data_IF_161627179043
#
_entry.id   IF_161627179043
#
_cell.length_a   1.000
_cell.length_b   1.000
_cell.length_c   1.000
_cell.angle_alpha   90.00
_cell.angle_beta   90.00
_cell.angle_gamma   90.00
#
_symmetry.space_group_name_H-M   'P 1'
#
loop_
_entity.id
_entity.type
_entity.pdbx_description
1 polymer ?
#
# COMPACT_ATOMS: atom_id res chain seq x y z
N UNK A 1 14.26 -12.37 16.19
CA UNK A 1 12.95 -12.24 16.30
C UNK A 1 12.40 -11.93 15.03
N UNK A 2 11.67 -12.94 14.05
CA UNK A 2 10.74 -13.07 12.60
C UNK A 2 10.40 -12.14 13.00
N UNK A 3 9.02 -11.43 13.65
CA UNK A 3 8.54 -10.31 13.70
C UNK A 3 9.21 -9.14 13.47
N UNK A 4 10.03 -8.56 13.59
CA UNK A 4 11.15 -7.73 12.98
C UNK A 4 12.04 -7.69 11.55
N UNK A 5 11.86 -8.83 10.89
CA UNK A 5 12.82 -9.47 10.21
C UNK A 5 12.67 -8.40 8.68
N UNK A 6 13.32 -7.35 8.62
CA UNK A 6 12.94 -6.90 7.21
C UNK A 6 11.97 -7.47 6.32
N UNK A 7 12.72 -8.76 6.01
CA UNK A 7 12.20 -9.32 4.82
C UNK A 7 10.25 -9.52 5.06
N UNK A 8 10.49 -10.38 5.56
CA UNK A 8 9.10 -10.34 6.26
C UNK A 8 8.05 -9.29 6.17
N UNK A 9 8.53 -8.47 6.70
CA UNK A 9 7.77 -6.47 6.29
C UNK A 9 7.60 -6.32 4.93
N UNK A 10 8.45 -6.79 4.11
CA UNK A 10 8.91 -6.41 2.77
C UNK A 10 7.91 -7.07 1.65
N UNK A 11 7.63 -7.89 2.08
CA UNK A 11 7.03 -9.33 1.63
C UNK A 11 5.27 -9.06 2.21
N UNK A 12 4.89 -8.82 3.68
CA UNK A 12 3.97 -8.56 3.87
C UNK A 12 3.13 -6.92 2.82
N UNK A 13 4.25 -6.06 2.42
CA UNK A 13 4.08 -4.90 1.82
C UNK A 13 3.66 -5.13 0.60
N UNK A 14 4.59 -6.21 -0.23
CA UNK A 14 4.21 -6.56 -1.53
C UNK A 14 3.09 -7.83 -1.28
N UNK A 15 2.59 -8.64 -0.52
CA UNK A 15 1.32 -9.35 -0.86
C UNK A 15 0.25 -8.40 -0.90
N UNK A 16 -0.09 -7.74 0.16
CA UNK A 16 -1.38 -6.50 0.45
C UNK A 16 -1.19 -5.67 -0.47
N UNK A 17 -0.54 -4.86 -1.30
CA UNK A 17 -0.78 -4.30 -2.62
C UNK A 17 -0.88 -4.92 -3.37
N UNK A 18 -0.24 -6.04 -3.97
CA UNK A 18 -0.56 -7.14 -4.62
C UNK A 18 -2.58 -7.54 -4.75
N UNK A 19 -2.42 -7.66 -3.19
CA UNK A 19 -4.08 -8.32 -3.28
C UNK A 19 -4.99 -6.77 -3.36
N UNK A 20 -4.64 -5.73 -3.35
CA UNK A 20 -5.08 -4.41 -3.13
C UNK A 20 -5.53 -4.43 -5.02
N UNK A 21 -4.28 -4.80 -5.79
CA UNK A 21 -4.49 -4.82 -7.09
C UNK A 21 -5.74 -5.33 -7.62
N UNK A 22 -5.50 -6.97 -7.24
CA UNK A 22 -6.31 -7.68 -7.96
C UNK A 22 -7.59 -7.21 -7.20
N UNK A 23 -8.36 -7.29 -6.09
CA UNK A 23 -9.06 -6.81 -5.61
C UNK A 23 -9.95 -6.05 -6.65
N UNK A 24 -9.31 -5.11 -6.72
CA UNK A 24 -9.99 -3.68 -7.96
C UNK A 24 -10.43 -3.92 -8.85
N UNK A 25 -9.05 -4.46 -9.72
CA UNK A 25 -9.10 -5.75 -11.05
C UNK A 25 -9.78 -4.23 -11.93
N UNK A 26 -10.51 -4.14 -12.65
CA UNK A 26 -11.19 -3.70 -13.71
C UNK A 26 -12.65 -2.70 -12.75
N UNK A 27 -12.72 -2.85 -11.88
CA UNK A 27 -13.62 -1.79 -10.79
C UNK A 27 -13.64 -0.18 -11.41
N UNK A 28 -14.51 0.40 -11.63
CA UNK A 28 -14.57 1.71 -12.04
C UNK A 28 -14.41 2.57 -10.71
N UNK A 29 -14.11 4.37 -10.84
CA UNK A 29 -14.42 4.76 -9.29
C UNK A 29 -15.71 4.70 -9.17
N UNK A 30 -16.87 4.78 -9.97
CA UNK A 30 -17.90 5.06 -9.87
C UNK A 30 -18.36 3.74 -9.09
N UNK A 31 -18.04 2.44 -9.54
CA UNK A 31 -18.11 1.46 -9.05
C UNK A 31 -17.75 1.26 -7.37
N UNK A 32 -16.76 1.28 -7.23
CA UNK A 32 -16.42 1.67 -6.03
C UNK A 32 -17.11 2.72 -5.07
N UNK A 33 -17.00 3.08 -5.09
CA UNK A 33 -18.01 4.77 -4.73
C UNK A 33 -19.56 3.73 -4.04
N UNK A 34 -20.19 3.32 -4.22
CA UNK A 34 -21.01 2.05 -4.64
C UNK A 34 -20.68 0.64 -4.19
N UNK A 35 -19.34 0.23 -3.68
CA UNK A 35 -18.99 -0.86 -3.10
C UNK A 35 -18.42 -0.79 -2.06
N UNK A 36 -19.36 -0.84 -0.81
CA UNK A 36 -19.04 -0.65 1.19
C UNK A 36 -17.68 -2.18 1.07
N UNK A 37 -17.94 -2.61 0.68
CA UNK A 37 -16.92 -3.72 0.74
C UNK A 37 -15.63 -3.62 0.54
N UNK A 38 -15.65 -3.53 -0.89
CA UNK A 38 -14.47 -3.11 -1.36
C UNK A 38 -13.91 -2.01 -1.11
N UNK A 39 -14.44 -0.94 -0.75
CA UNK A 39 -14.16 0.57 0.22
C UNK A 39 -13.12 -0.07 1.74
N UNK A 40 -13.83 -0.96 1.89
CA UNK A 40 -13.11 -1.06 3.46
C UNK A 40 -12.05 -2.03 2.94
N UNK A 41 -12.18 -3.23 2.35
CA UNK A 41 -11.14 -4.00 2.23
C UNK A 41 -10.00 -3.63 1.08
N UNK A 42 -9.89 -2.18 0.83
CA UNK A 42 -8.75 -1.41 -0.46
C UNK A 42 -7.85 -0.25 1.16
N UNK A 43 -8.70 0.24 1.72
CA UNK A 43 -8.73 0.87 2.81
C UNK A 43 -7.79 0.18 3.66
N UNK A 44 -8.16 -0.77 4.51
CA UNK A 44 -7.43 -1.91 5.00
C UNK A 44 -5.94 -2.18 4.56
N UNK A 45 -6.12 -2.80 3.46
CA UNK A 45 -5.31 -3.17 2.44
C UNK A 45 -3.90 -2.36 2.61
N UNK A 46 -4.49 -0.83 2.40
CA UNK A 46 -3.46 0.30 2.13
C UNK A 46 -3.01 0.70 3.52
N UNK A 47 -3.76 0.64 4.22
CA UNK A 47 -2.72 0.88 6.21
C UNK A 47 -1.85 -0.20 6.34
N UNK A 48 -2.21 -1.98 5.66
CA UNK A 48 -1.32 -2.48 5.78
C UNK A 48 0.43 -2.23 5.49
N UNK A 49 0.46 -1.72 4.12
CA UNK A 49 1.26 -1.83 3.36
C UNK A 49 1.70 -0.10 4.13
N UNK A 50 1.48 0.68 4.39
CA UNK A 50 1.79 1.99 4.94
C UNK A 50 1.82 1.42 6.25
N UNK A 51 1.72 0.85 7.30
CA UNK A 51 1.94 0.26 8.33
C UNK A 51 3.35 -0.62 8.27
N UNK A 52 3.63 -1.48 7.61
CA UNK A 52 5.02 -2.46 7.23
C UNK A 52 5.68 -1.31 6.68
N UNK A 53 5.79 -0.48 5.93
CA UNK A 53 6.40 0.69 5.52
C UNK A 53 7.21 1.22 6.40
N UNK A 54 6.61 1.97 7.54
CA UNK A 54 6.97 2.87 8.10
C UNK A 54 7.62 2.55 9.28
N UNK A 55 7.81 0.75 9.68
CA UNK A 55 8.67 -0.22 10.45
C UNK A 55 10.24 -0.52 9.67
N UNK A 56 9.94 -0.17 8.55
CA UNK A 56 11.50 -0.92 7.76
C UNK A 56 12.65 0.14 8.53
N UNK A 57 13.09 -0.81 8.88
CA UNK A 57 14.72 0.15 9.58
C UNK A 57 15.51 0.60 8.81
N UNK A 58 15.61 2.11 9.09
CA UNK A 58 16.81 3.13 8.01
C UNK A 58 17.99 2.56 7.13
N UNK A 59 18.50 1.76 8.17
CA UNK A 59 19.52 1.15 7.47
C UNK A 59 18.97 0.28 5.86
N UNK A 60 18.08 -0.20 6.44
CA UNK A 60 17.41 -1.25 5.14
C UNK A 60 16.71 -0.14 3.55
N UNK A 61 16.10 1.17 3.88
CA UNK A 61 15.45 2.08 3.45
C UNK A 61 17.29 2.39 2.97
N UNK A 62 17.91 2.65 3.47
CA UNK A 62 18.87 3.70 2.45
C UNK A 62 19.68 2.43 2.10
N UNK A 63 19.87 1.10 2.08
CA UNK A 63 20.11 0.01 1.00
C UNK A 63 19.38 0.13 0.11
N UNK A 64 18.17 0.17 0.22
CA UNK A 64 17.44 0.05 -1.01
C UNK A 64 16.62 1.39 -1.65
N UNK A 65 17.25 2.33 -2.13
CA UNK A 65 16.67 3.59 -2.09
C UNK A 65 15.90 3.77 -3.33
N UNK A 66 15.95 2.47 -4.17
CA UNK A 66 14.94 2.60 -5.44
C UNK A 66 13.33 2.36 -5.31
N UNK A 67 13.08 1.81 -3.57
CA UNK A 67 11.44 2.13 -3.18
C UNK A 67 11.34 3.29 -2.32
N UNK A 68 10.27 3.49 -2.73
CA UNK A 68 9.81 5.32 -2.48
C UNK A 68 9.11 4.46 -0.80
N UNK A 69 10.32 4.66 0.09
CA UNK A 69 9.53 3.98 1.57
C UNK A 69 8.73 5.11 2.15
N UNK A 70 8.98 6.46 1.87
CA UNK A 70 8.44 7.15 2.95
C UNK A 70 6.77 7.23 1.98
N UNK A 71 6.86 7.58 0.76
CA UNK A 71 5.53 7.48 0.12
C UNK A 71 4.82 6.39 0.06
N UNK A 72 5.07 4.93 0.11
CA UNK A 72 4.59 4.37 0.78
C UNK A 72 4.04 4.18 2.32
N UNK A 73 5.15 4.95 3.23
CA UNK A 73 4.73 4.73 4.41
C UNK A 73 3.36 6.13 4.86
N UNK A 74 3.09 6.93 3.83
CA UNK A 74 2.55 7.79 3.73
C UNK A 74 1.23 7.66 3.56
N UNK A 75 1.05 6.51 2.79
CA UNK A 75 -0.38 6.18 1.51
C UNK A 75 -1.35 6.48 2.41
N UNK A 76 -1.63 5.99 4.02
CA UNK A 76 -2.78 5.90 4.61
C UNK A 76 -2.99 7.47 4.96
N UNK A 77 -2.45 8.62 5.07
CA UNK A 77 -2.41 9.62 5.61
C UNK A 77 -3.26 10.54 3.96
N UNK A 78 -3.06 10.11 2.77
CA UNK A 78 -3.71 10.34 1.80
C UNK A 78 -5.00 10.27 1.66
N UNK A 79 -5.46 9.26 2.26
CA UNK A 79 -6.80 8.72 2.13
C UNK A 79 -7.43 9.69 2.77
N UNK A 80 -6.93 10.06 3.95
CA UNK A 80 -7.78 11.15 5.04
C UNK A 80 -8.57 12.11 4.42
N UNK A 81 -9.81 12.56 4.15
CA UNK A 81 -10.04 13.72 3.59
C UNK A 81 -10.51 14.71 5.03
N UNK A 82 -10.48 16.34 5.70
CA UNK A 82 -10.85 16.58 6.76
C UNK A 82 -10.38 15.31 8.04
N UNK A 83 -11.34 15.34 8.91
CA UNK A 83 -11.32 14.77 10.65
C UNK A 83 -11.51 12.96 10.20
N UNK A 84 -12.60 12.56 9.36
CA UNK A 84 -12.77 10.98 8.75
C UNK A 84 -13.45 10.65 8.20
N UNK A 85 -13.40 11.44 6.70
CA UNK A 85 -13.69 11.39 5.84
C UNK A 85 -12.52 10.34 4.86
N UNK A 86 -13.12 9.68 3.74
CA UNK A 86 -12.17 8.78 3.24
C UNK A 86 -12.09 9.35 1.71
N UNK A 87 -11.41 9.55 1.19
CA UNK A 87 -11.50 10.03 -0.06
C UNK A 87 -11.24 9.14 -1.34
N UNK A 88 -12.19 8.50 -1.85
CA UNK A 88 -11.98 7.21 -2.62
C UNK A 88 -11.47 7.10 -3.87
N UNK A 89 -11.52 8.76 -4.36
CA UNK A 89 -10.72 8.98 -5.81
C UNK A 89 -9.27 8.70 -5.31
N UNK A 90 -8.72 9.05 -4.06
CA UNK A 90 -7.06 8.47 -3.67
C UNK A 90 -6.84 7.63 -3.39
N UNK A 91 -7.96 6.68 -3.20
CA UNK A 91 -8.08 5.24 -3.09
C UNK A 91 -7.73 4.35 -4.15
N UNK A 92 -8.81 4.76 -5.25
CA UNK A 92 -8.81 4.29 -6.49
C UNK A 92 -7.50 4.78 -7.16
N UNK A 93 -6.80 5.90 -7.26
CA UNK A 93 -6.02 6.13 -7.83
C UNK A 93 -4.68 5.47 -7.23
N UNK A 94 -4.77 5.46 -5.59
CA UNK A 94 -3.26 4.83 -5.22
C UNK A 94 -3.39 3.42 -5.48
N UNK A 95 -4.62 2.46 -5.40
CA UNK A 95 -4.59 0.99 -6.25
C UNK A 95 -3.64 1.33 -7.49
N UNK A 96 -4.37 2.49 -8.55
CA UNK A 96 -4.32 1.90 -10.10
C UNK A 96 -2.70 2.43 -10.47
N UNK A 97 -1.91 3.35 -9.65
CA UNK A 97 -1.25 4.28 -10.25
C UNK A 97 0.26 4.36 -9.16
N UNK A 98 0.33 3.74 -7.77
CA UNK A 98 0.93 4.08 -7.01
C UNK A 98 1.23 2.67 -6.83
N UNK A 99 0.47 1.75 -6.50
CA UNK A 99 0.81 0.23 -5.68
C UNK A 99 1.43 -0.36 -6.62
N UNK A 100 1.16 -0.85 -8.38
CA UNK A 100 2.07 -1.69 -9.36
C UNK A 100 3.51 -1.20 -9.64
N UNK A 101 4.26 0.05 -9.28
CA UNK A 101 5.03 0.15 -9.43
C UNK A 101 6.21 -0.01 -8.12
N UNK A 102 5.17 0.39 -6.70
CA UNK A 102 5.61 0.06 -5.68
C UNK A 102 5.77 -1.47 -5.68
N UNK A 103 4.71 -2.80 -6.08
CA UNK A 103 5.27 -4.31 -6.01
C UNK A 103 6.15 -4.72 -7.12
N UNK A 104 6.29 -3.80 -7.75
CA UNK A 104 7.60 -4.14 -8.94
C UNK A 104 9.05 -3.66 -8.48
N UNK A 105 8.93 -2.22 -7.60
CA UNK A 105 10.22 -2.42 -6.78
C UNK A 105 10.47 -3.47 -5.84
N UNK A 106 9.39 -3.98 -4.87
CA UNK A 106 9.37 -4.90 -3.57
C UNK A 106 9.87 -5.78 -4.08
N UNK A 107 9.89 -6.56 -5.50
CA UNK A 107 10.00 -7.88 -5.98
C UNK A 107 11.50 -7.57 -6.62
N UNK A 108 11.86 -6.67 -6.79
CA UNK A 108 13.18 -6.84 -7.50
C UNK A 108 14.42 -6.83 -6.19
N UNK A 109 14.23 -6.39 -4.85
CA UNK A 109 14.63 -6.34 -3.83
C UNK A 109 14.70 -7.43 -2.77
N UNK A 110 13.44 -8.13 -2.69
CA UNK A 110 13.12 -9.65 -2.49
C UNK A 110 14.04 -10.96 -2.93
N UNK A 111 14.75 -11.71 -2.45
CA UNK A 111 15.11 -13.13 -3.14
C UNK A 111 14.49 -14.07 -3.56
#
# INVERSE_FOLDING_TARGET
MTQHDPEIRIRHMRDHALEAIEMLGDTTLDELRNDRKLQLALVQLIEIVGEAASRIPEDVRKAQPSVPWQMAADMRNKLIHGYDVIEYAVVYDTVKDDLPPLVQQLDAILP
#
